data_IF_214181005969
#
_entry.id   IF_214181005969
#
_cell.length_a   1.000
_cell.length_b   1.000
_cell.length_c   1.000
_cell.angle_alpha   90.00
_cell.angle_beta   90.00
_cell.angle_gamma   90.00
#
_symmetry.space_group_name_H-M   'P 1'
#
loop_
_entity.id
_entity.type
_entity.pdbx_description
1 polymer ?
#
# COMPACT_ATOMS: atom_id res chain seq x y z
N UNK A 1 9.85 -5.29 2.80
CA UNK A 1 8.22 -6.13 2.71
C UNK A 1 7.93 -6.73 2.23
N UNK A 2 7.91 -8.24 2.11
CA UNK A 2 7.79 -9.50 1.22
C UNK A 2 6.32 -8.94 0.71
N UNK A 3 6.06 -9.85 -0.48
CA UNK A 3 4.97 -10.00 -1.43
C UNK A 3 3.60 -10.03 -0.26
N UNK A 4 3.61 -11.05 0.31
CA UNK A 4 2.50 -11.41 1.14
C UNK A 4 1.80 -9.96 2.16
N UNK A 5 3.19 -10.27 2.88
CA UNK A 5 2.95 -8.79 3.43
C UNK A 5 2.54 -7.20 3.10
N UNK A 6 2.97 -6.65 2.02
CA UNK A 6 2.00 -5.81 1.16
C UNK A 6 0.74 -6.17 1.21
N UNK A 7 0.47 -7.36 0.12
CA UNK A 7 -0.75 -7.91 0.10
C UNK A 7 -1.88 -7.38 1.87
N UNK A 8 -1.66 -8.33 2.49
CA UNK A 8 -2.00 -8.45 3.74
C UNK A 8 -1.88 -6.54 4.80
N UNK A 9 -1.53 -5.97 4.23
CA UNK A 9 -1.60 -4.63 4.45
C UNK A 9 -2.33 -3.81 3.92
N UNK A 10 -2.04 -3.59 2.34
CA UNK A 10 -3.30 -3.33 1.67
C UNK A 10 -4.55 -3.56 1.79
N UNK A 11 -4.82 -4.74 2.24
CA UNK A 11 -6.37 -5.08 2.41
C UNK A 11 -6.88 -5.14 3.80
N UNK A 12 -6.11 -5.38 4.13
CA UNK A 12 -6.20 -3.98 5.98
C UNK A 12 -6.53 -3.34 5.76
N UNK A 13 -5.53 -1.48 4.83
CA UNK A 13 -5.97 -0.52 5.17
C UNK A 13 -7.79 -0.44 4.02
N UNK A 14 -7.65 -1.28 2.98
CA UNK A 14 -8.85 -1.22 2.48
C UNK A 14 -9.92 -1.73 3.45
N UNK A 15 -10.24 -2.54 4.05
CA UNK A 15 -11.18 -3.14 4.83
C UNK A 15 -11.55 -1.87 5.76
N UNK A 16 -10.31 -1.21 6.70
CA UNK A 16 -10.81 -0.16 7.80
C UNK A 16 -11.14 1.59 6.91
N UNK A 17 -10.41 1.47 5.12
CA UNK A 17 -11.17 2.64 5.03
C UNK A 17 -9.74 3.81 5.10
N UNK A 18 -8.83 3.82 5.75
CA UNK A 18 -8.20 4.59 6.23
C UNK A 18 -6.89 3.54 6.61
N UNK A 19 -5.19 4.37 7.29
CA UNK A 19 -4.23 3.64 7.43
C UNK A 19 -3.76 3.84 9.05
N UNK A 20 -4.61 4.79 9.66
CA UNK A 20 -4.35 5.01 10.97
C UNK A 20 -3.62 4.63 12.05
N UNK A 21 -4.08 2.97 12.06
CA UNK A 21 -3.27 1.73 13.08
C UNK A 21 -1.79 1.37 12.49
N UNK A 22 -1.65 2.03 11.03
CA UNK A 22 -0.54 1.62 10.14
C UNK A 22 0.89 2.39 10.08
N UNK A 23 2.03 1.29 10.14
CA UNK A 23 3.17 2.05 10.35
C UNK A 23 3.54 3.37 9.29
N UNK A 24 4.47 4.32 9.04
CA UNK A 24 4.39 5.53 8.23
C UNK A 24 4.66 4.44 7.03
N UNK A 25 5.23 2.98 7.29
CA UNK A 25 6.21 2.56 5.93
C UNK A 25 4.56 1.70 5.08
N UNK A 26 4.05 1.25 6.46
CA UNK A 26 2.75 0.14 5.66
C UNK A 26 1.79 1.17 5.09
N UNK A 27 1.38 2.32 5.81
CA UNK A 27 0.35 3.10 4.94
C UNK A 27 0.65 3.70 3.68
N UNK A 28 2.27 3.98 3.58
CA UNK A 28 2.85 4.20 2.54
C UNK A 28 2.50 3.25 1.12
N UNK A 29 2.70 2.17 1.78
CA UNK A 29 2.20 0.67 1.07
C UNK A 29 1.49 0.49 0.57
N UNK A 30 0.14 0.84 1.57
CA UNK A 30 -1.08 0.52 0.88
C UNK A 30 -1.68 1.67 0.43
N UNK A 31 -0.96 2.99 0.23
CA UNK A 31 -1.85 3.51 -0.68
C UNK A 31 -1.05 3.50 -1.81
N UNK A 32 0.02 3.31 -1.94
CA UNK A 32 0.78 3.12 -3.17
C UNK A 32 0.02 1.81 -4.20
N UNK A 33 0.09 0.74 -2.96
CA UNK A 33 -0.95 -0.56 -3.96
C UNK A 33 -2.44 -0.53 -4.16
N UNK A 34 -3.08 0.31 -3.48
CA UNK A 34 -4.90 0.98 -3.29
C UNK A 34 -4.74 1.87 -4.76
N UNK A 35 -3.10 2.44 -4.98
CA UNK A 35 -3.96 3.79 -5.54
C UNK A 35 -4.48 4.75 -5.01
N UNK A 36 -4.07 4.80 -3.45
CA UNK A 36 -4.65 6.07 -2.50
C UNK A 36 -4.08 7.57 -2.68
N UNK A 37 -4.15 7.56 -3.75
CA UNK A 37 -3.35 9.22 -3.85
C UNK A 37 -3.87 10.29 -3.05
N UNK A 38 -4.85 10.04 -2.08
CA UNK A 38 -5.57 10.89 -1.31
C UNK A 38 -4.86 10.86 0.43
N UNK A 39 -5.01 9.44 0.38
CA UNK A 39 -3.79 8.87 1.63
C UNK A 39 -2.16 9.67 1.49
N UNK A 40 -2.08 9.59 0.44
CA UNK A 40 -0.41 10.21 0.05
C UNK A 40 -0.51 12.02 0.72
N UNK A 41 -1.40 12.27 0.08
CA UNK A 41 -1.26 13.89 0.41
C UNK A 41 -2.00 14.23 1.79
N UNK A 42 -2.35 13.20 2.48
CA UNK A 42 -2.69 13.24 3.70
C UNK A 42 -1.58 13.52 5.01
N UNK A 43 -0.63 12.18 4.23
CA UNK A 43 0.68 11.93 5.02
C UNK A 43 1.54 13.55 4.38
N UNK A 44 1.40 13.98 3.73
CA UNK A 44 2.36 15.08 3.32
C UNK A 44 3.03 14.12 2.30
N UNK A 45 3.29 13.45 1.76
CA UNK A 45 4.01 12.66 0.81
C UNK A 45 3.72 12.66 -0.71
N UNK A 46 4.39 12.92 -1.67
CA UNK A 46 4.57 12.45 -3.10
C UNK A 46 4.58 11.23 -3.70
N UNK A 47 4.26 10.98 -4.59
CA UNK A 47 4.81 9.57 -4.99
C UNK A 47 6.24 8.95 -4.85
N UNK A 48 6.61 9.91 -5.29
CA UNK A 48 8.50 9.83 -5.37
C UNK A 48 9.23 9.36 -3.77
N UNK A 49 8.61 10.75 -3.07
CA UNK A 49 8.62 10.15 -1.88
C UNK A 49 8.13 9.25 -0.99
N UNK A 50 7.07 8.82 -1.13
CA UNK A 50 6.40 7.57 -0.75
C UNK A 50 7.50 6.45 -1.07
N UNK A 51 7.62 6.23 -2.65
CA UNK A 51 8.73 5.06 -3.10
C UNK A 51 10.44 5.16 -2.41
N UNK A 52 10.81 6.73 -2.26
CA UNK A 52 11.91 6.56 -1.14
C UNK A 52 11.92 6.03 0.19
N UNK A 53 10.84 6.25 0.79
CA UNK A 53 10.60 6.10 2.17
C UNK A 53 10.19 4.72 2.20
N UNK A 54 9.66 3.92 1.37
CA UNK A 54 9.13 2.70 1.77
C UNK A 54 10.55 1.87 1.93
N UNK A 55 10.93 0.41 2.12
CA UNK A 55 12.13 -0.07 1.65
C UNK A 55 12.23 -0.73 0.48
N UNK A 56 13.33 -0.87 0.00
CA UNK A 56 13.66 -1.61 -1.30
C UNK A 56 13.20 -2.86 -1.86
N UNK A 57 12.96 -3.27 -0.81
CA UNK A 57 12.85 -5.12 -1.35
C UNK A 57 11.38 -5.13 -1.18
N UNK A 58 10.14 -3.65 -0.73
CA UNK A 58 8.94 -3.82 -1.08
C UNK A 58 8.59 -3.34 -2.47
N UNK A 59 9.32 -2.12 -3.19
CA UNK A 59 9.63 -1.87 -4.27
C UNK A 59 9.17 -2.75 -5.53
N UNK A 60 9.95 -3.89 -5.48
CA UNK A 60 9.51 -4.83 -6.75
C UNK A 60 8.27 -5.91 -6.66
N UNK A 61 7.71 -5.73 -5.61
CA UNK A 61 6.12 -5.95 -5.03
C UNK A 61 5.36 -5.68 -5.59
N UNK A 62 5.44 -4.47 -5.34
CA UNK A 62 4.28 -2.94 -5.44
C UNK A 62 3.17 -3.42 -6.47
N UNK A 63 3.95 -3.98 -7.73
CA UNK A 63 2.51 -4.20 -8.71
C UNK A 63 2.48 -5.12 -8.60
N UNK A 64 2.43 -6.55 -8.37
CA UNK A 64 2.08 -7.61 -8.06
C UNK A 64 0.95 -7.78 -6.64
N UNK A 65 1.21 -7.04 -5.81
CA UNK A 65 0.10 -6.49 -4.72
C UNK A 65 -0.76 -5.97 -5.10
N UNK A 66 -0.39 -4.90 -6.48
CA UNK A 66 -1.64 -4.04 -6.80
C UNK A 66 -2.64 -5.63 -7.58
N UNK A 67 -2.29 -6.27 -8.50
CA UNK A 67 -2.97 -7.36 -8.83
C UNK A 67 -3.92 -8.46 -8.10
N UNK A 68 -2.85 -8.73 -7.15
CA UNK A 68 -3.54 -9.79 -6.36
C UNK A 68 -4.87 -9.32 -5.36
N UNK A 69 -4.66 -8.22 -5.34
CA UNK A 69 -5.63 -7.24 -4.34
C UNK A 69 -6.78 -7.37 -5.04
N UNK A 70 -6.77 -6.80 -6.31
CA UNK A 70 -7.61 -6.08 -7.27
C UNK A 70 -8.39 -7.61 -8.14
N UNK A 71 -7.50 -8.49 -8.12
CA UNK A 71 -8.08 -9.87 -8.30
C UNK A 71 -9.35 -11.04 -7.29
N UNK A 72 -8.76 -10.37 -6.05
CA UNK A 72 -9.15 -10.92 -5.16
C UNK A 72 -10.09 -10.28 -4.68
N UNK A 73 -10.34 -9.02 -4.77
CA UNK A 73 -11.71 -8.11 -5.05
C UNK A 73 -12.75 -8.71 -5.82
N UNK A 74 -12.05 -8.72 -7.06
CA UNK A 74 -13.15 -9.22 -8.28
C UNK A 74 -13.72 -10.94 -7.95
N UNK A 75 -13.30 -11.61 -7.41
CA UNK A 75 -13.28 -12.99 -6.90
C UNK A 75 -14.25 -13.04 -6.07
N UNK A 76 -14.65 -11.70 -5.42
CA UNK A 76 -16.38 -12.19 -4.16
C UNK A 76 -17.24 -11.77 -4.98
#
# INVERSE_FOLDING_TARGET
MNLDRAIQVALSAKRMGHTGPLSTGESLTAALVLNRHDWLTEMDYTIAQALDRIDEDTIPHLADAARNVAEGFDHD
#
